data_IF_182869215446
#
_entry.id   IF_182869215446
#
_cell.length_a   1.000
_cell.length_b   1.000
_cell.length_c   1.000
_cell.angle_alpha   90.00
_cell.angle_beta   90.00
_cell.angle_gamma   90.00
#
_symmetry.space_group_name_H-M   'P 1'
#
loop_
_entity.id
_entity.type
_entity.pdbx_description
1 polymer ?
#
# COMPACT_ATOMS: atom_id res chain seq x y z
N UNK A 1 33.31 -39.10 23.78
CA UNK A 1 32.60 -39.69 22.63
C UNK A 1 32.62 -39.10 21.75
N UNK A 2 33.29 -39.70 20.45
CA UNK A 2 33.30 -39.15 19.27
C UNK A 2 31.76 -39.24 18.17
N UNK A 3 31.17 -37.67 18.61
CA UNK A 3 30.29 -38.17 17.62
C UNK A 3 30.58 -37.00 16.95
N UNK A 4 30.94 -37.72 15.45
CA UNK A 4 30.78 -37.29 14.35
C UNK A 4 29.55 -37.68 13.55
N UNK A 5 28.56 -36.32 13.35
CA UNK A 5 27.43 -36.27 12.24
C UNK A 5 28.28 -36.48 10.51
N UNK A 6 27.34 -37.26 10.27
CA UNK A 6 27.62 -36.87 8.70
C UNK A 6 27.27 -35.61 7.95
N UNK A 7 27.92 -35.23 7.62
CA UNK A 7 28.09 -33.77 7.10
C UNK A 7 28.28 -33.61 5.59
N UNK A 8 27.56 -33.36 4.53
CA UNK A 8 27.14 -33.52 3.11
C UNK A 8 26.92 -31.96 2.69
N UNK A 9 28.01 -31.56 1.83
CA UNK A 9 28.03 -29.76 1.26
C UNK A 9 27.02 -30.06 -0.01
N UNK A 10 26.23 -29.88 0.29
CA UNK A 10 25.44 -29.20 -1.31
C UNK A 10 26.56 -28.66 -2.18
N UNK A 11 25.98 -27.41 -1.89
CA UNK A 11 26.95 -26.01 -2.55
C UNK A 11 27.62 -25.43 -1.63
N UNK A 12 28.85 -24.24 -2.34
CA UNK A 12 29.32 -23.13 -1.69
C UNK A 12 29.14 -21.85 -2.73
N UNK A 13 28.40 -20.74 -2.46
CA UNK A 13 27.99 -19.59 -3.21
C UNK A 13 28.82 -18.48 -2.77
N UNK A 14 29.33 -17.73 -3.29
CA UNK A 14 30.02 -16.32 -3.02
C UNK A 14 29.02 -15.53 -3.40
N UNK A 15 28.77 -14.24 -2.63
CA UNK A 15 27.53 -13.09 -2.56
C UNK A 15 28.14 -11.87 -2.18
N UNK A 16 28.09 -10.56 -2.86
CA UNK A 16 28.22 -9.64 -2.54
C UNK A 16 27.61 -8.89 -1.62
N UNK A 17 27.54 -8.35 -0.60
CA UNK A 17 26.49 -7.80 0.05
C UNK A 17 26.98 -5.96 -0.59
N UNK A 18 25.70 -5.65 -1.00
CA UNK A 18 25.44 -3.96 -1.74
C UNK A 18 24.14 -3.58 -0.86
N UNK A 19 24.52 -1.97 -1.13
CA UNK A 19 23.14 -1.24 -0.68
C UNK A 19 23.15 -0.27 -1.85
N UNK A 20 22.18 -0.35 -3.03
CA UNK A 20 22.14 0.35 -4.02
C UNK A 20 20.48 0.37 -4.61
N UNK A 21 20.32 1.78 -4.87
CA UNK A 21 19.01 1.88 -5.36
C UNK A 21 19.23 2.61 -6.60
N UNK A 22 18.53 2.63 -7.54
CA UNK A 22 18.22 2.90 -8.75
C UNK A 22 17.46 4.47 -8.40
N UNK A 23 18.42 5.85 -9.23
CA UNK A 23 17.19 6.78 -9.31
C UNK A 23 15.79 6.82 -9.93
N UNK A 24 15.59 6.12 -10.76
CA UNK A 24 14.53 5.71 -11.84
C UNK A 24 13.97 4.84 -11.56
N UNK A 25 12.60 3.92 -11.72
CA UNK A 25 12.49 2.73 -11.91
C UNK A 25 11.40 2.59 -13.26
N UNK A 26 11.80 3.69 -13.90
CA UNK A 26 10.84 3.85 -15.36
C UNK A 26 11.52 4.38 -15.98
N UNK A 27 11.66 3.92 -17.62
CA UNK A 27 11.98 4.86 -18.91
C UNK A 27 11.27 6.63 -18.79
N UNK A 28 11.91 7.64 -19.73
CA UNK A 28 11.38 8.56 -19.59
C UNK A 28 9.90 8.27 -20.52
N UNK A 29 9.75 7.75 -21.73
CA UNK A 29 9.00 7.57 -22.62
C UNK A 29 7.86 6.73 -21.66
N UNK A 30 7.88 5.84 -20.15
CA UNK A 30 7.18 5.00 -19.80
C UNK A 30 6.85 3.68 -20.40
N UNK A 31 8.08 2.98 -21.12
CA UNK A 31 8.05 1.79 -21.44
C UNK A 31 8.61 0.68 -20.91
N UNK A 32 9.20 0.81 -20.58
CA UNK A 32 10.59 -0.16 -19.86
C UNK A 32 10.35 0.71 -18.11
N UNK A 33 10.35 -0.81 -17.40
CA UNK A 33 10.38 -0.72 -16.11
C UNK A 33 10.69 -1.74 -15.58
N UNK A 34 11.96 -1.14 -14.34
CA UNK A 34 12.94 -2.28 -13.57
C UNK A 34 12.20 -2.35 -12.12
N UNK A 35 12.37 -3.79 -11.23
CA UNK A 35 11.63 -3.93 -10.03
C UNK A 35 12.84 -4.84 -9.85
N UNK A 36 12.55 -5.25 -8.83
CA UNK A 36 13.31 -6.21 -7.29
C UNK A 36 14.65 -5.71 -7.43
N UNK A 37 16.20 -7.31 -7.69
CA UNK A 37 17.04 -6.65 -7.79
C UNK A 37 17.96 -5.60 -8.70
N UNK A 38 16.85 -5.59 -10.10
CA UNK A 38 17.26 -4.94 -11.15
C UNK A 38 17.28 -3.48 -10.62
N UNK A 39 16.40 -2.98 -9.84
CA UNK A 39 15.67 -1.44 -9.26
C UNK A 39 16.50 -1.28 -8.31
N UNK A 40 16.95 -2.23 -7.07
CA UNK A 40 17.22 -1.97 -5.86
C UNK A 40 18.69 -3.05 -5.73
N UNK A 41 19.31 -3.15 -4.59
CA UNK A 41 19.93 -4.18 -3.95
C UNK A 41 20.28 -3.76 -2.81
N UNK A 42 19.96 -4.50 -1.96
CA UNK A 42 19.77 -4.15 -0.20
C UNK A 42 20.53 -5.95 0.29
N UNK A 43 21.76 -5.32 1.51
CA UNK A 43 21.82 -6.47 2.35
C UNK A 43 20.43 -7.22 2.60
N UNK A 44 21.18 -8.63 2.98
CA UNK A 44 20.55 -9.62 3.63
C UNK A 44 19.20 -9.55 4.54
N UNK A 45 20.04 -8.61 5.68
CA UNK A 45 19.13 -8.87 6.99
C UNK A 45 18.33 -7.70 7.02
N UNK A 46 17.26 -8.70 7.33
CA UNK A 46 15.44 -8.23 7.66
C UNK A 46 14.81 -9.05 6.83
N UNK A 47 15.76 -9.90 5.64
CA UNK A 47 14.83 -10.53 5.00
C UNK A 47 13.71 -9.73 3.64
N UNK A 48 14.12 -8.51 3.46
CA UNK A 48 13.40 -7.10 3.08
C UNK A 48 13.64 -7.35 1.46
N UNK A 49 14.54 -7.78 0.69
CA UNK A 49 14.96 -7.65 -0.69
C UNK A 49 13.12 -8.00 -1.23
N UNK A 50 13.37 -9.43 -1.35
CA UNK A 50 12.21 -10.08 -2.29
C UNK A 50 11.66 -9.66 -2.11
N UNK A 51 10.86 -9.75 -0.75
CA UNK A 51 9.38 -8.80 -0.61
C UNK A 51 9.39 -7.32 -1.17
N UNK A 52 10.07 -6.65 -1.17
CA UNK A 52 10.09 -5.24 -1.93
C UNK A 52 9.99 -5.63 -3.18
N UNK A 53 10.54 -6.43 -4.10
CA UNK A 53 10.14 -6.79 -5.33
C UNK A 53 8.78 -7.64 -5.89
N UNK A 54 8.60 -7.94 -4.70
CA UNK A 54 6.70 -8.61 -5.14
C UNK A 54 6.06 -7.60 -4.74
N UNK A 55 5.86 -6.40 -4.12
CA UNK A 55 5.37 -5.31 -4.10
C UNK A 55 5.72 -4.22 -5.10
N UNK A 56 7.11 -4.45 -5.90
CA UNK A 56 7.25 -3.02 -7.06
C UNK A 56 6.14 -4.14 -8.26
N UNK A 57 6.11 -5.08 -8.44
CA UNK A 57 5.61 -6.39 -9.41
C UNK A 57 4.03 -5.75 -8.92
N UNK A 58 3.51 -5.82 -7.86
CA UNK A 58 2.26 -5.47 -7.02
C UNK A 58 1.47 -4.15 -7.70
N UNK A 59 2.29 -3.01 -7.25
CA UNK A 59 2.18 -1.90 -7.63
C UNK A 59 2.29 -1.36 -9.20
N UNK A 60 2.88 -1.98 -10.17
CA UNK A 60 3.18 -1.54 -11.22
C UNK A 60 1.80 -2.13 -11.86
N UNK A 61 2.03 -3.60 -11.92
CA UNK A 61 1.07 -4.71 -12.45
C UNK A 61 -0.54 -3.79 -12.96
N UNK A 62 -1.46 -3.18 -11.64
CA UNK A 62 -2.87 -3.11 -11.72
C UNK A 62 -2.58 -1.51 -12.84
N UNK A 63 -1.60 -0.80 -12.44
CA UNK A 63 -1.01 0.35 -13.39
C UNK A 63 -0.97 -0.13 -14.89
N UNK A 64 -0.20 -1.19 -14.68
CA UNK A 64 -0.34 -1.18 -16.18
C UNK A 64 -1.58 -1.74 -17.01
N UNK A 65 -2.30 -2.99 -16.13
CA UNK A 65 -3.51 -2.93 -16.97
C UNK A 65 -4.35 -1.47 -17.20
N UNK A 66 -4.65 -0.68 -16.04
CA UNK A 66 -5.48 0.17 -16.92
C UNK A 66 -4.74 1.09 -17.54
N UNK A 67 -3.63 1.68 -17.62
CA UNK A 67 -3.00 2.02 -18.95
C UNK A 67 -3.23 1.09 -20.47
N UNK A 68 -2.77 0.05 -20.42
CA UNK A 68 -3.32 -0.80 -21.75
C UNK A 68 -4.66 -1.13 -21.75
N UNK A 69 -5.51 -1.09 -21.05
CA UNK A 69 -7.49 -1.12 -21.47
C UNK A 69 -7.84 0.35 -21.49
N UNK A 70 -6.76 1.46 -21.44
CA UNK A 70 -7.22 2.64 -21.88
C UNK A 70 -8.19 3.31 -21.03
N UNK A 71 -8.26 2.46 -19.33
CA UNK A 71 -9.33 3.01 -18.39
C UNK A 71 -8.43 4.40 -17.71
N UNK A 72 -6.54 4.19 -17.93
CA UNK A 72 -5.90 5.73 -17.07
C UNK A 72 -4.81 6.08 -18.21
N UNK A 73 -4.56 7.46 -18.07
CA UNK A 73 -3.44 8.12 -19.10
C UNK A 73 -2.27 7.63 -18.56
N UNK A 74 -0.89 7.50 -19.61
CA UNK A 74 0.29 6.93 -19.45
C UNK A 74 0.75 7.45 -18.42
N UNK A 75 0.53 9.19 -18.13
CA UNK A 75 0.31 9.45 -16.81
C UNK A 75 0.51 9.01 -15.63
N UNK A 76 -0.37 8.13 -15.06
CA UNK A 76 -0.37 7.09 -14.23
C UNK A 76 1.32 6.34 -13.62
N UNK A 77 1.38 5.89 -15.12
CA UNK A 77 2.63 5.24 -15.03
C UNK A 77 4.22 5.64 -14.30
N UNK A 78 4.34 7.15 -14.23
CA UNK A 78 5.10 8.09 -13.86
C UNK A 78 5.04 7.97 -12.26
N UNK A 79 3.52 7.87 -11.74
CA UNK A 79 3.64 7.27 -10.37
C UNK A 79 4.40 6.14 -9.47
N UNK A 80 4.49 4.96 -10.72
CA UNK A 80 5.60 3.69 -10.31
C UNK A 80 6.81 4.79 -9.52
N UNK A 81 7.80 5.03 -10.03
CA UNK A 81 9.19 5.45 -9.50
C UNK A 81 8.53 6.49 -8.57
N UNK A 82 7.96 7.50 -8.59
CA UNK A 82 7.59 8.50 -7.45
C UNK A 82 7.28 7.38 -6.29
N UNK A 83 6.67 6.63 -6.18
CA UNK A 83 6.08 5.59 -5.22
C UNK A 83 7.37 4.81 -4.56
N UNK A 84 7.68 4.09 -5.91
CA UNK A 84 8.85 2.35 -5.37
C UNK A 84 9.67 2.89 -4.88
N UNK A 85 10.19 3.89 -5.59
CA UNK A 85 11.95 4.36 -5.38
C UNK A 85 11.98 4.73 -4.50
N UNK A 86 10.94 5.70 -3.68
CA UNK A 86 11.28 6.40 -2.39
C UNK A 86 10.95 4.98 -1.25
N UNK A 87 9.92 4.02 -1.57
CA UNK A 87 9.21 3.23 -0.59
C UNK A 87 11.43 2.07 -0.13
N UNK A 88 11.79 2.03 -1.86
CA UNK A 88 12.93 0.94 -1.79
C UNK A 88 14.01 1.37 -0.95
N UNK A 89 13.84 3.00 -0.96
CA UNK A 89 15.35 3.47 -0.30
C UNK A 89 14.99 3.22 0.93
N UNK A 90 13.84 3.77 1.32
CA UNK A 90 13.95 3.69 3.36
C UNK A 90 13.88 2.27 3.61
N UNK A 91 13.69 0.98 3.32
CA UNK A 91 13.61 -0.58 3.27
C UNK A 91 15.15 -0.87 3.41
N UNK A 92 15.95 -0.09 2.03
CA UNK A 92 17.39 -0.45 1.75
C UNK A 92 17.93 0.36 2.94
N UNK A 93 17.96 1.60 3.41
CA UNK A 93 18.23 2.18 4.87
C UNK A 93 18.01 1.11 6.00
N UNK A 94 17.16 0.70 5.57
CA UNK A 94 16.60 -0.13 7.28
C UNK A 94 17.51 -1.70 7.32
N UNK A 95 17.75 -2.07 6.12
CA UNK A 95 18.34 -3.38 5.59
C UNK A 95 19.59 -3.16 6.33
N UNK A 96 20.66 -1.70 5.83
CA UNK A 96 21.64 -1.76 6.12
C UNK A 96 21.94 -1.36 8.00
N UNK A 97 20.73 -0.51 8.21
CA UNK A 97 21.31 -0.19 9.74
C UNK A 97 21.22 -1.27 10.47
N UNK A 98 20.34 -2.63 10.08
CA UNK A 98 20.43 -3.92 10.91
C UNK A 98 21.71 -4.51 10.71
N UNK A 99 22.28 -4.49 9.16
CA UNK A 99 23.40 -4.60 8.77
C UNK A 99 24.90 -3.96 9.51
N UNK A 100 24.94 -2.85 9.79
CA UNK A 100 25.78 -2.02 10.88
C UNK A 100 25.74 -2.62 12.09
N UNK A 101 24.37 -2.99 12.75
CA UNK A 101 24.15 -3.12 14.20
C UNK A 101 23.97 -4.26 14.32
N UNK A 102 23.76 -5.31 13.86
CA UNK A 102 23.88 -6.59 14.22
C UNK A 102 25.12 -7.63 13.62
N UNK A 103 25.30 -6.57 12.23
CA UNK A 103 26.50 -7.89 11.53
C UNK A 103 27.96 -7.08 11.95
N UNK A 104 28.14 -6.34 11.41
CA UNK A 104 29.29 -5.34 11.57
C UNK A 104 29.76 -4.61 12.66
N UNK A 105 28.69 -4.24 13.58
CA UNK A 105 29.21 -3.78 14.87
C UNK A 105 30.10 -2.50 14.78
N UNK A 106 30.06 -1.80 13.61
CA UNK A 106 31.36 -0.90 14.01
C UNK A 106 30.18 0.45 14.28
N UNK A 107 30.78 1.35 15.46
CA UNK A 107 30.30 2.19 15.61
C UNK A 107 30.52 3.52 14.92
N UNK A 108 31.57 3.44 14.13
CA UNK A 108 32.03 4.34 12.99
C UNK A 108 30.99 4.88 12.00
N UNK A 109 30.34 3.69 11.62
CA UNK A 109 29.76 3.62 10.07
C UNK A 109 27.96 4.18 10.75
N UNK A 110 27.84 5.30 10.19
CA UNK A 110 26.44 6.10 10.32
C UNK A 110 25.65 5.75 9.95
N UNK A 111 24.25 5.16 10.33
CA UNK A 111 23.01 4.59 10.18
C UNK A 111 22.28 4.87 10.54
N UNK A 112 20.64 4.71 10.16
CA UNK A 112 19.96 5.24 10.48
C UNK A 112 19.14 4.18 12.02
N UNK A 113 18.36 4.79 12.47
CA UNK A 113 17.89 4.10 13.87
C UNK A 113 16.84 3.02 13.23
N UNK A 114 17.43 1.69 13.51
CA UNK A 114 16.33 0.64 13.38
C UNK A 114 15.03 0.67 13.99
N UNK A 115 14.14 0.54 12.26
CA UNK A 115 12.60 0.70 13.09
C UNK A 115 12.39 -0.84 13.55
N UNK A 116 11.39 -1.40 14.22
CA UNK A 116 10.92 -2.79 14.22
C UNK A 116 10.69 -3.58 12.71
N UNK A 117 10.69 -4.88 12.74
CA UNK A 117 10.12 -5.11 11.57
C UNK A 117 9.25 -4.86 11.02
N UNK A 118 7.78 -5.38 11.71
CA UNK A 118 6.31 -5.17 11.49
C UNK A 118 6.37 -3.82 10.92
N UNK A 119 6.77 -2.38 11.47
CA UNK A 119 6.83 -1.24 10.61
C UNK A 119 7.55 -1.11 9.52
N UNK A 120 8.85 -1.72 9.29
CA UNK A 120 8.67 -1.71 7.98
C UNK A 120 7.93 -2.28 6.85
N UNK A 121 7.88 -3.79 7.07
CA UNK A 121 7.05 -4.39 6.51
C UNK A 121 5.60 -4.03 5.57
N UNK A 122 4.82 -3.23 6.84
CA UNK A 122 3.54 -2.96 6.53
C UNK A 122 3.00 -1.65 6.72
N UNK A 123 3.97 -0.74 7.87
CA UNK A 123 3.73 0.53 8.19
C UNK A 123 4.24 1.39 7.16
N UNK A 124 4.80 1.32 5.80
CA UNK A 124 5.15 2.34 4.78
C UNK A 124 4.41 3.16 4.22
N UNK A 125 4.65 4.40 3.87
CA UNK A 125 3.45 5.20 3.09
C UNK A 125 4.45 5.93 2.09
N UNK A 126 3.38 5.99 1.17
CA UNK A 126 3.73 6.55 0.04
C UNK A 126 3.69 8.41 0.01
N UNK A 127 4.64 9.08 -0.19
CA UNK A 127 4.28 10.79 0.42
C UNK A 127 4.36 11.11 -1.00
N UNK A 128 3.89 10.59 -1.74
CA UNK A 128 3.34 11.31 -3.19
C UNK A 128 3.12 9.78 -4.28
N UNK A 129 2.40 10.37 -4.96
CA UNK A 129 1.97 9.04 -5.91
C UNK A 129 0.78 9.19 -6.50
N UNK A 130 -0.05 8.05 -7.18
CA UNK A 130 -1.38 7.94 -7.84
C UNK A 130 -2.68 8.08 -6.58
N UNK A 131 -2.43 8.91 -5.91
CA UNK A 131 -3.89 9.18 -4.73
C UNK A 131 -3.76 10.87 -4.74
N UNK A 132 -4.84 11.39 -4.22
CA UNK A 132 -5.11 12.85 -3.77
C UNK A 132 -4.37 13.49 -2.15
N UNK A 133 -2.64 13.76 -2.89
CA UNK A 133 -2.31 14.37 -1.56
C UNK A 133 -3.16 15.34 -0.81
N UNK A 134 -3.15 15.19 0.30
CA UNK A 134 -3.10 15.89 1.67
C UNK A 134 -2.40 17.23 2.20
N UNK A 135 -2.87 17.80 2.30
CA UNK A 135 -1.58 19.19 3.24
C UNK A 135 -1.43 18.62 4.41
N UNK A 136 -0.47 18.12 4.99
CA UNK A 136 0.13 17.34 5.86
C UNK A 136 0.62 18.62 6.51
N UNK A 137 0.68 19.12 8.13
CA UNK A 137 1.50 19.88 8.61
C UNK A 137 2.83 19.87 8.57
N UNK A 138 3.95 20.19 8.66
CA UNK A 138 4.94 19.32 9.38
C UNK A 138 5.27 18.62 10.83
N UNK A 139 4.43 19.77 10.90
CA UNK A 139 4.10 19.57 12.81
C UNK A 139 3.00 18.06 13.34
N UNK A 140 2.59 17.23 12.11
CA UNK A 140 1.79 16.38 12.16
C UNK A 140 3.02 15.18 12.47
N UNK A 141 2.83 14.48 13.94
CA UNK A 141 3.12 13.32 14.42
C UNK A 141 3.56 12.52 13.38
N UNK A 142 2.78 11.91 12.04
CA UNK A 142 2.57 11.05 11.27
C UNK A 142 2.83 11.93 9.96
N UNK A 143 3.78 13.14 9.71
CA UNK A 143 4.33 13.44 8.62
C UNK A 143 5.84 12.22 8.67
N UNK A 144 6.14 11.35 8.98
CA UNK A 144 7.17 10.44 8.54
C UNK A 144 6.92 9.10 7.94
N UNK A 145 7.89 8.60 7.29
CA UNK A 145 7.42 8.09 5.98
C UNK A 145 7.02 6.31 6.44
N UNK A 146 6.70 6.23 7.94
CA UNK A 146 6.12 5.23 8.30
C UNK A 146 5.18 5.38 9.76
N UNK A 147 4.00 4.59 10.19
CA UNK A 147 3.08 4.48 10.96
C UNK A 147 3.24 3.03 11.56
N UNK A 148 3.05 3.41 12.83
CA UNK A 148 3.21 1.94 13.34
C UNK A 148 1.75 1.22 13.41
N UNK A 149 2.14 -0.43 12.64
CA UNK A 149 0.99 -0.79 12.01
C UNK A 149 0.29 -1.12 13.00
N UNK A 150 0.67 -1.17 14.60
CA UNK A 150 -0.47 -1.72 15.70
C UNK A 150 -1.26 -0.71 16.12
N UNK A 151 -1.06 0.58 15.57
CA UNK A 151 -2.05 2.08 15.52
C UNK A 151 -2.36 2.48 14.00
N UNK A 152 -2.85 1.59 13.58
CA UNK A 152 -2.73 2.26 11.72
C UNK A 152 -3.94 3.77 11.71
N UNK A 153 -3.59 4.34 10.34
CA UNK A 153 -4.43 4.96 10.31
C UNK A 153 -4.86 5.13 8.52
N UNK A 154 -6.12 5.62 8.34
CA UNK A 154 -6.97 5.73 7.33
C UNK A 154 -5.66 6.70 6.47
N UNK A 155 -4.73 7.16 6.41
CA UNK A 155 -4.32 7.93 5.60
C UNK A 155 -3.93 7.90 4.13
N UNK A 156 -3.86 9.17 3.20
CA UNK A 156 -3.66 9.02 1.89
C UNK A 156 -2.64 8.28 1.76
N UNK A 157 -2.28 7.68 0.69
CA UNK A 157 -0.70 7.01 0.31
C UNK A 157 -0.51 6.01 1.47
N UNK A 158 -0.93 5.43 2.90
CA UNK A 158 -0.96 4.45 3.46
C UNK A 158 -1.60 3.07 3.02
N UNK A 159 -0.67 1.80 3.44
CA UNK A 159 -1.58 1.10 3.33
C UNK A 159 -3.25 0.80 4.54
N UNK A 160 -4.30 0.25 3.21
CA UNK A 160 -5.55 -0.34 4.33
C UNK A 160 -5.37 -0.61 5.34
N UNK A 161 -5.93 -0.28 6.58
CA UNK A 161 -6.08 -0.70 7.86
C UNK A 161 -6.65 -2.57 8.03
N UNK A 162 -5.93 -3.09 8.35
CA UNK A 162 -6.58 -4.80 8.95
C UNK A 162 -7.99 -4.65 9.95
N UNK A 163 -8.84 -5.11 9.36
CA UNK A 163 -10.40 -5.16 10.51
C UNK A 163 -10.69 -6.40 10.09
N UNK A 164 -11.22 -7.27 11.47
CA UNK A 164 -11.63 -8.56 10.70
C UNK A 164 -13.10 -8.08 10.47
N UNK A 165 -13.87 -8.77 9.93
CA UNK A 165 -15.49 -8.52 9.28
C UNK A 165 -15.99 -10.01 9.36
N UNK A 166 -17.33 -10.20 9.23
CA UNK A 166 -17.42 -11.27 8.71
C UNK A 166 -18.96 -10.75 7.52
N UNK A 167 -18.92 -11.81 6.52
CA UNK A 167 -19.69 -11.88 5.29
C UNK A 167 -21.37 -12.75 6.08
N UNK A 168 -22.03 -11.35 6.15
CA UNK A 168 -23.19 -12.69 6.42
C UNK A 168 -24.17 -13.53 5.93
N UNK A 169 -23.46 -13.37 4.25
CA UNK A 169 -24.06 -14.35 3.45
C UNK A 169 -23.39 -15.85 3.75
N UNK A 170 -22.01 -15.35 4.62
CA UNK A 170 -21.31 -16.83 4.65
C UNK A 170 -20.85 -16.96 6.20
N UNK A 171 -21.72 -17.02 7.60
CA UNK A 171 -21.72 -16.62 8.93
C UNK A 171 -20.79 -17.25 9.43
N UNK A 172 -19.59 -18.64 8.64
CA UNK A 172 -18.58 -19.36 9.80
C UNK A 172 -17.42 -18.29 8.79
N UNK A 173 -17.12 -17.43 8.13
CA UNK A 173 -15.56 -17.30 7.20
C UNK A 173 -15.60 -15.90 8.23
N UNK A 174 -14.75 -15.87 8.86
CA UNK A 174 -13.93 -14.07 9.28
C UNK A 174 -13.00 -13.83 8.28
N UNK A 175 -13.52 -12.68 7.25
CA UNK A 175 -12.70 -12.20 6.23
C UNK A 175 -11.99 -10.46 6.91
N UNK A 176 -11.02 -9.88 6.52
CA UNK A 176 -10.15 -8.86 6.50
C UNK A 176 -10.29 -7.67 5.57
N UNK A 177 -10.54 -6.52 6.05
CA UNK A 177 -11.26 -5.65 4.68
C UNK A 177 -10.29 -5.93 4.06
N UNK A 178 -8.74 -6.23 4.03
CA UNK A 178 -7.91 -6.51 3.02
C UNK A 178 -8.01 -7.44 1.77
N UNK A 179 -9.29 -8.35 2.25
CA UNK A 179 -10.13 -9.21 1.64
C UNK A 179 -10.65 -8.87 0.56
N UNK A 180 -11.33 -7.84 0.39
CA UNK A 180 -12.39 -7.52 -0.51
C UNK A 180 -11.54 -6.61 -1.24
N UNK A 181 -10.41 -6.64 -1.35
CA UNK A 181 -9.39 -5.86 -2.39
C UNK A 181 -9.02 -7.12 -3.09
N UNK A 182 -9.71 -6.84 -4.69
CA UNK A 182 -9.41 -7.80 -5.61
C UNK A 182 -8.73 -7.12 -6.72
N UNK A 183 -9.01 -6.76 -8.01
CA UNK A 183 -8.77 -6.01 -9.53
C UNK A 183 -9.72 -4.80 -9.82
N UNK A 184 -10.42 -4.17 -8.71
CA UNK A 184 -11.11 -2.71 -8.64
C UNK A 184 -10.41 -2.22 -7.74
N UNK A 185 -10.86 -0.61 -7.71
CA UNK A 185 -11.08 -0.21 -6.82
C UNK A 185 -11.66 -0.06 -5.81
N UNK A 186 -12.20 -0.37 -4.49
CA UNK A 186 -12.94 -0.03 -3.85
C UNK A 186 -13.51 1.12 -3.18
N UNK A 187 -14.89 1.07 -2.85
CA UNK A 187 -14.98 2.10 -2.22
C UNK A 187 -15.61 1.66 -0.83
N UNK A 188 -14.95 2.03 0.54
CA UNK A 188 -15.69 2.02 1.99
C UNK A 188 -16.67 3.36 1.88
N UNK A 189 -17.79 2.79 2.12
CA UNK A 189 -18.86 4.03 2.76
C UNK A 189 -19.04 3.96 4.40
N UNK A 190 -19.20 5.18 4.89
CA UNK A 190 -19.85 5.37 5.99
C UNK A 190 -21.17 5.18 6.44
N UNK A 191 -22.13 5.20 5.35
CA UNK A 191 -23.64 5.09 5.06
C UNK A 191 -23.56 5.79 3.47
N UNK A 192 -25.26 5.57 3.65
CA UNK A 192 -25.50 5.92 1.87
C UNK A 192 -25.63 5.10 1.01
N UNK A 193 -25.28 4.14 1.21
CA UNK A 193 -24.76 2.70 0.27
C UNK A 193 -25.16 2.89 -1.22
N UNK A 194 -26.35 3.16 -1.32
CA UNK A 194 -27.13 2.78 -2.70
C UNK A 194 -26.65 3.97 -3.60
N UNK A 195 -26.54 5.28 -2.96
CA UNK A 195 -26.45 6.32 -3.32
C UNK A 195 -24.57 6.94 -3.86
N UNK A 196 -24.43 5.82 -3.15
CA UNK A 196 -22.26 6.09 -3.20
C UNK A 196 -22.23 4.58 -4.57
N UNK A 197 -23.26 3.86 -4.45
CA UNK A 197 -22.73 2.69 -5.36
C UNK A 197 -23.76 3.30 -6.93
N UNK A 198 -24.63 4.17 -6.90
CA UNK A 198 -24.80 4.50 -8.07
C UNK A 198 -23.93 5.78 -8.73
N UNK A 199 -23.03 6.48 -8.06
CA UNK A 199 -22.07 7.28 -8.12
C UNK A 199 -20.98 6.17 -8.39
N UNK A 200 -20.55 5.52 -8.33
CA UNK A 200 -19.55 4.20 -8.57
C UNK A 200 -19.93 3.83 -9.80
N UNK A 201 -20.74 2.95 -10.19
CA UNK A 201 -21.47 2.69 -11.30
C UNK A 201 -21.68 3.86 -12.54
N UNK A 202 -21.56 4.84 -12.45
CA UNK A 202 -21.49 6.09 -12.71
C UNK A 202 -19.84 6.39 -13.71
N UNK A 203 -19.07 5.70 -13.28
CA UNK A 203 -18.09 6.17 -13.40
C UNK A 203 -17.14 5.53 -14.46
N UNK A 204 -16.27 5.62 -15.51
CA UNK A 204 -15.66 4.70 -16.70
C UNK A 204 -14.89 3.91 -16.32
N UNK A 205 -14.49 3.29 -14.73
CA UNK A 205 -13.96 2.37 -13.82
C UNK A 205 -14.42 1.44 -12.99
N UNK A 206 -13.95 0.12 -13.13
CA UNK A 206 -15.26 -0.66 -11.85
C UNK A 206 -14.68 -0.24 -10.71
N UNK A 207 -15.48 -0.50 -9.71
CA UNK A 207 -15.28 0.32 -8.15
C UNK A 207 -16.35 -0.64 -7.42
N UNK A 208 -16.06 -1.28 -6.88
CA UNK A 208 -16.62 -2.23 -5.90
C UNK A 208 -16.94 -1.48 -4.15
N UNK A 209 -18.40 -1.14 -4.38
CA UNK A 209 -18.63 -0.43 -3.08
C UNK A 209 -19.17 -1.56 -2.03
N UNK A 210 -18.65 -1.23 -0.50
CA UNK A 210 -18.92 -1.82 0.25
C UNK A 210 -19.37 -0.92 1.45
N UNK A 211 -19.86 -1.29 2.10
CA UNK A 211 -20.81 -0.21 3.85
C UNK A 211 -20.23 -1.26 4.82
N UNK A 212 -19.89 -1.10 5.61
CA UNK A 212 -19.06 -1.84 6.79
C UNK A 212 -19.85 -0.48 8.05
N UNK A 213 -20.94 -0.80 8.36
CA UNK A 213 -21.59 0.20 9.75
C UNK A 213 -22.81 0.04 9.85
N UNK A 214 -23.68 -1.30 9.40
CA UNK A 214 -24.85 -1.50 9.76
C UNK A 214 -25.28 -2.98 9.98
N UNK A 215 -25.87 -3.23 10.76
CA UNK A 215 -26.74 -4.45 11.19
C UNK A 215 -27.49 -5.09 9.91
N UNK A 216 -27.67 -4.46 9.03
CA UNK A 216 -28.19 -4.53 7.78
C UNK A 216 -27.40 -5.02 6.71
N UNK A 217 -25.48 -4.52 6.87
CA UNK A 217 -24.63 -4.79 6.05
C UNK A 217 -24.50 -6.16 5.44
N UNK A 218 -23.84 -6.33 4.37
CA UNK A 218 -22.60 -7.39 4.09
C UNK A 218 -22.18 -8.04 4.94
N UNK A 219 -21.04 -6.70 5.01
CA UNK A 219 -20.47 -7.03 5.81
C UNK A 219 -19.88 -6.33 7.36
N UNK A 220 -19.72 -7.06 8.14
CA UNK A 220 -20.31 -6.64 9.91
C UNK A 220 -19.06 -6.90 10.12
N UNK A 221 -18.86 -5.56 10.88
CA UNK A 221 -17.42 -5.21 12.20
C UNK A 221 -17.31 -5.89 13.41
N UNK A 222 -16.87 -7.00 13.56
CA UNK A 222 -16.75 -8.11 14.31
C UNK A 222 -16.26 -7.59 16.18
N UNK A 223 -15.46 -6.44 15.97
CA UNK A 223 -14.81 -6.42 17.23
C UNK A 223 -14.73 -4.51 17.85
N UNK A 224 -15.91 -3.77 16.77
CA UNK A 224 -16.01 -2.29 16.24
C UNK A 224 -14.33 -2.28 15.71
N UNK A 225 -13.43 -2.67 15.64
CA UNK A 225 -12.06 -2.21 14.94
C UNK A 225 -12.34 -1.01 13.77
N UNK A 226 -13.43 -1.29 12.73
CA UNK A 226 -13.61 -0.60 11.44
C UNK A 226 -14.49 1.14 11.54
N UNK A 227 -15.31 0.75 13.29
CA UNK A 227 -15.83 1.75 13.46
C UNK A 227 -14.59 2.54 13.87
N UNK A 228 -13.86 2.33 15.11
CA UNK A 228 -12.46 2.52 15.84
C UNK A 228 -11.63 3.21 14.86
N UNK A 229 -11.08 2.64 13.64
CA UNK A 229 -9.88 3.28 13.35
C UNK A 229 -10.25 3.73 12.27
N UNK A 230 -11.77 3.72 11.18
CA UNK A 230 -12.25 4.46 10.15
C UNK A 230 -12.44 5.75 10.13
N UNK A 231 -13.25 5.47 11.53
CA UNK A 231 -14.50 6.93 11.93
C UNK A 231 -15.07 7.75 10.52
N UNK A 232 -15.68 7.06 9.52
CA UNK A 232 -16.54 7.29 8.26
C UNK A 232 -17.67 7.35 8.65
N UNK A 233 -18.19 9.19 8.58
CA UNK A 233 -19.36 10.01 8.25
C UNK A 233 -20.50 9.11 7.57
N UNK A 234 -21.73 9.12 7.92
CA UNK A 234 -22.53 8.99 6.76
C UNK A 234 -22.42 9.07 4.80
N UNK A 235 -21.87 10.28 5.13
CA UNK A 235 -21.83 11.08 3.89
C UNK A 235 -19.88 10.81 3.23
N UNK A 236 -19.38 10.30 4.39
CA UNK A 236 -18.11 10.38 3.31
C UNK A 236 -17.76 8.81 2.88
N UNK A 237 -17.03 8.61 2.14
CA UNK A 237 -16.23 7.62 1.40
C UNK A 237 -14.57 7.77 1.33
N UNK A 238 -14.36 6.77 1.33
CA UNK A 238 -12.53 6.25 0.91
C UNK A 238 -12.60 5.40 0.25
N UNK A 239 -11.82 5.91 -0.92
CA UNK A 239 -11.39 4.98 -2.08
C UNK A 239 -9.83 4.40 -1.90
N UNK A 240 -9.85 3.07 -2.06
CA UNK A 240 -8.67 2.25 -2.15
C UNK A 240 -8.42 1.85 -3.48
N UNK A 241 -6.80 1.94 -3.98
CA UNK A 241 -6.45 1.41 -4.85
C UNK A 241 -6.61 -0.15 -5.13
N UNK A 242 -6.11 -1.02 -6.39
CA UNK A 242 -6.49 -2.25 -6.33
C UNK A 242 -4.97 -2.50 -5.58
N UNK A 243 -4.18 -2.27 -5.44
CA UNK A 243 -2.65 -2.17 -4.47
C UNK A 243 -2.91 -2.04 -3.06
N UNK A 244 -4.05 -1.69 -2.47
CA UNK A 244 -5.04 -1.91 -1.16
C UNK A 244 -3.85 -0.48 -0.67
N UNK A 245 -3.35 0.46 -1.27
CA UNK A 245 -3.33 2.28 -0.84
C UNK A 245 -4.35 2.62 -1.03
N UNK A 246 -4.68 3.67 0.81
CA UNK A 246 -5.81 4.68 0.51
C UNK A 246 -5.38 5.70 -0.62
N UNK A 247 -6.04 5.81 -0.91
CA UNK A 247 -6.57 6.58 -2.66
C UNK A 247 -6.76 7.88 -2.48
N UNK A 248 -7.91 8.20 -1.56
CA UNK A 248 -8.75 9.46 -1.33
C UNK A 248 -9.84 9.20 -0.26
N UNK A 249 -9.84 9.85 0.18
CA UNK A 249 -11.24 10.36 1.37
C UNK A 249 -12.48 11.54 1.39
N UNK A 250 -13.32 11.47 1.33
CA UNK A 250 -14.25 12.74 0.57
C UNK A 250 -15.64 12.41 1.12
N UNK A 251 -16.39 13.84 1.15
CA UNK A 251 -17.20 13.98 2.10
C UNK A 251 -18.30 14.32 1.29
N UNK A 252 -19.78 14.13 0.67
CA UNK A 252 -20.23 15.21 0.39
C UNK A 252 -21.98 14.48 0.59
N UNK A 253 -22.90 15.83 1.17
CA UNK A 253 -24.27 15.53 1.97
C UNK A 253 -25.30 15.03 0.19
N UNK A 254 -24.68 16.34 -0.56
CA UNK A 254 -26.01 15.97 -1.65
C UNK A 254 -25.91 15.17 -2.64
N UNK A 255 -26.58 13.88 -2.60
CA UNK A 255 -26.45 12.75 -3.92
C UNK A 255 -25.66 13.10 -4.99
N UNK A 256 -26.49 13.94 -6.11
CA UNK A 256 -26.06 14.91 -7.08
C UNK A 256 -25.21 14.85 -7.36
N UNK A 257 -24.34 15.06 -6.46
CA UNK A 257 -22.78 15.60 -6.40
C UNK A 257 -21.88 14.53 -6.49
N UNK A 258 -21.98 13.44 -5.47
CA UNK A 258 -21.21 11.56 -5.83
C UNK A 258 -20.79 11.57 -6.68
N UNK A 259 -21.34 11.87 -7.66
CA UNK A 259 -20.58 11.05 -9.03
C UNK A 259 -19.37 11.68 -9.73
N UNK A 260 -19.70 13.07 -9.77
CA UNK A 260 -19.07 14.06 -9.96
C UNK A 260 -17.88 14.67 -9.13
N UNK A 261 -18.29 14.46 -7.96
CA UNK A 261 -16.52 14.13 -6.64
C UNK A 261 -15.79 12.97 -7.18
N UNK A 262 -17.04 12.10 -7.07
CA UNK A 262 -15.79 10.95 -7.61
C UNK A 262 -15.30 10.75 -8.93
N UNK A 263 -15.52 11.42 -9.43
CA UNK A 263 -15.25 11.50 -11.04
C UNK A 263 -13.76 12.47 -10.77
N UNK A 264 -13.96 13.49 -10.83
CA UNK A 264 -13.08 14.44 -10.37
C UNK A 264 -11.91 13.82 -9.23
N UNK A 265 -12.37 13.24 -8.42
CA UNK A 265 -10.91 12.26 -7.54
C UNK A 265 -10.26 11.50 -8.52
N UNK A 266 -11.07 10.37 -9.26
CA UNK A 266 -10.66 9.40 -10.56
C UNK A 266 -9.48 10.13 -11.35
N UNK A 267 -10.01 11.43 -12.05
CA UNK A 267 -9.52 12.28 -13.06
C UNK A 267 -8.35 12.47 -12.23
N UNK A 268 -7.95 12.80 -11.02
CA UNK A 268 -6.69 13.60 -10.38
C UNK A 268 -5.59 11.83 -10.43
N UNK A 269 -6.25 10.71 -9.84
CA UNK A 269 -5.45 9.63 -10.02
C UNK A 269 -5.20 8.81 -11.21
N UNK A 270 -5.79 8.82 -12.34
CA UNK A 270 -5.82 7.72 -13.36
C UNK A 270 -5.49 9.02 -14.54
N UNK A 271 -5.43 10.35 -14.29
CA UNK A 271 -4.89 11.68 -15.56
C UNK A 271 -5.81 11.76 -16.56
N UNK A 272 -6.98 11.73 -16.29
CA UNK A 272 -8.13 11.83 -17.70
C UNK A 272 -9.01 13.02 -16.89
#
# INVERSE_FOLDING_TARGET
>A
MDETFPLEIESVSYWTVAALNSERYSSENGRVFIAGDAAHVMPPTGGMGGNTGIQDAYNLAWKLAYVVDQKASPSLLKSYTIERQAAAEQIMQQAFARLVNRVLRDPSIVCDKELPDDTCELGYRYPRGAFISEKIPPTDPLSGAWEDPHSPSIRIGARLPHVALRDSSRPVAVLSTLDLLKRNFVLLVGGEFHSWERAAVAQSVQIDVHEISGDSSRFVDLSGGFKAIYQLGIDEALLIRPDGIVAWRGQVTEEQERSTLLRRSLGKILGF
#
